data_IF_052743855040
#
_entry.id   IF_052743855040
#
_cell.length_a   1.000
_cell.length_b   1.000
_cell.length_c   1.000
_cell.angle_alpha   90.00
_cell.angle_beta   90.00
_cell.angle_gamma   90.00
#
_symmetry.space_group_name_H-M   'P 1'
#
loop_
_entity.id
_entity.type
_entity.pdbx_description
1 polymer ?
#
# COMPACT_ATOMS: atom_id res chain seq x y z
N UNK A 1 -34.54 -4.55 19.79
CA UNK A 1 -33.44 -3.39 19.33
C UNK A 1 -31.62 -3.62 19.20
N UNK A 2 -31.66 -4.28 20.63
CA UNK A 2 -29.76 -4.33 20.56
C UNK A 2 -29.67 -5.95 19.52
N UNK A 3 -30.56 -6.78 19.60
CA UNK A 3 -30.07 -8.03 18.81
C UNK A 3 -29.77 -7.59 17.01
N UNK A 4 -30.89 -6.70 16.47
CA UNK A 4 -30.71 -6.22 14.91
C UNK A 4 -29.68 -5.37 14.89
N UNK A 5 -28.88 -4.36 16.31
CA UNK A 5 -28.06 -3.78 16.12
C UNK A 5 -26.69 -4.32 16.00
N UNK A 6 -26.51 -5.61 16.33
CA UNK A 6 -25.13 -6.55 16.63
C UNK A 6 -25.51 -7.02 15.07
N UNK A 7 -26.73 -7.50 14.56
CA UNK A 7 -26.39 -8.32 13.22
C UNK A 7 -26.24 -7.02 11.85
N UNK A 8 -27.03 -5.99 12.02
CA UNK A 8 -25.66 -4.94 11.07
C UNK A 8 -24.80 -4.78 11.56
N UNK A 9 -24.36 -4.65 12.62
CA UNK A 9 -22.74 -4.36 12.28
C UNK A 9 -21.85 -5.66 12.18
N UNK A 10 -22.42 -7.05 12.36
CA UNK A 10 -21.84 -8.07 11.86
C UNK A 10 -21.81 -8.04 10.14
N UNK A 11 -22.69 -7.96 10.03
CA UNK A 11 -23.21 -7.60 8.43
C UNK A 11 -21.99 -6.55 7.46
N UNK A 12 -21.90 -5.28 8.58
CA UNK A 12 -21.40 -4.28 7.90
C UNK A 12 -19.19 -4.63 7.96
N UNK A 13 -19.11 -5.46 8.89
CA UNK A 13 -17.82 -5.96 9.34
C UNK A 13 -17.53 -7.44 8.15
N UNK A 14 -18.29 -7.88 7.68
CA UNK A 14 -18.42 -9.48 6.74
C UNK A 14 -18.45 -8.29 5.39
N UNK A 15 -19.05 -7.17 4.95
CA UNK A 15 -19.11 -6.66 3.96
C UNK A 15 -17.49 -6.13 3.81
N UNK A 16 -17.06 -5.11 4.28
CA UNK A 16 -15.81 -4.91 4.90
C UNK A 16 -14.59 -5.73 4.26
N UNK A 17 -14.88 -7.02 5.44
CA UNK A 17 -13.92 -8.01 5.02
C UNK A 17 -14.32 -8.59 3.52
N UNK A 18 -14.79 -8.92 2.61
CA UNK A 18 -15.21 -8.99 1.54
C UNK A 18 -14.51 -7.61 0.31
N UNK A 19 -14.66 -6.45 0.81
CA UNK A 19 -14.20 -5.63 0.21
C UNK A 19 -12.85 -5.34 0.09
N UNK A 20 -12.17 -5.41 1.24
CA UNK A 20 -10.18 -5.85 2.07
C UNK A 20 -9.86 -6.62 0.65
N UNK A 21 -10.80 -8.44 1.14
CA UNK A 21 -10.18 -9.44 0.12
C UNK A 21 -10.57 -9.13 -1.30
N UNK A 22 -11.43 -8.66 -1.88
CA UNK A 22 -11.45 -8.16 -3.29
C UNK A 22 -10.50 -7.11 -3.89
N UNK A 23 -9.99 -6.14 -2.38
CA UNK A 23 -9.12 -4.73 -2.84
C UNK A 23 -7.39 -5.79 -3.11
N UNK A 24 -7.26 -6.51 -1.99
CA UNK A 24 -5.96 -7.60 -2.22
C UNK A 24 -6.29 -8.66 -2.87
N UNK A 25 -7.39 -9.17 -3.68
CA UNK A 25 -7.22 -10.08 -5.11
C UNK A 25 -6.88 -9.17 -6.29
N UNK A 26 -7.88 -8.26 -6.46
CA UNK A 26 -6.92 -6.98 -7.23
C UNK A 26 -5.89 -6.75 -7.35
N UNK A 27 -5.35 -6.17 -6.05
CA UNK A 27 -3.81 -6.02 -5.91
C UNK A 27 -2.98 -7.13 -6.85
N UNK A 28 -3.15 -8.29 -6.35
CA UNK A 28 -2.47 -9.28 -6.74
C UNK A 28 -2.66 -10.10 -7.92
N UNK A 29 -3.92 -9.62 -9.01
CA UNK A 29 -3.99 -9.91 -10.42
C UNK A 29 -2.73 -8.66 -10.56
N UNK A 30 -3.03 -7.15 -10.42
CA UNK A 30 -2.47 -6.23 -11.14
C UNK A 30 -0.62 -6.64 -10.98
N UNK A 31 -0.09 -7.20 -9.99
CA UNK A 31 0.80 -7.35 -9.74
C UNK A 31 1.40 -8.50 -10.15
N UNK A 32 0.58 -9.28 -10.72
CA UNK A 32 0.87 -10.99 -11.60
C UNK A 32 0.62 -10.25 -12.95
N UNK A 33 -0.12 -9.29 -13.48
CA UNK A 33 -0.15 -8.61 -14.56
C UNK A 33 1.20 -8.19 -15.28
N UNK A 34 1.60 -7.22 -14.35
CA UNK A 34 2.92 -6.35 -14.43
C UNK A 34 4.13 -7.13 -13.89
N UNK A 35 4.62 -8.40 -13.19
CA UNK A 35 5.62 -9.23 -13.63
C UNK A 35 5.41 -10.32 -14.61
N UNK A 36 4.15 -10.66 -15.17
CA UNK A 36 4.41 -11.54 -16.06
C UNK A 36 5.42 -10.97 -17.24
N UNK A 37 4.95 -9.23 -18.24
CA UNK A 37 5.99 -8.73 -19.13
C UNK A 37 7.74 -8.94 -18.56
N UNK A 38 7.80 -8.72 -17.65
CA UNK A 38 9.02 -8.35 -16.97
C UNK A 38 9.78 -9.96 -17.06
N UNK A 39 9.35 -11.04 -16.13
CA UNK A 39 9.47 -11.95 -16.63
C UNK A 39 9.80 -12.79 -17.96
N UNK A 40 9.19 -12.13 -18.69
CA UNK A 40 9.05 -12.41 -20.54
C UNK A 40 10.44 -11.32 -20.75
N UNK A 41 10.02 -10.61 -20.30
CA UNK A 41 11.87 -10.01 -20.61
C UNK A 41 13.49 -10.24 -20.80
N UNK A 42 12.89 -10.51 -19.08
CA UNK A 42 14.17 -11.56 -18.22
C UNK A 42 14.95 -12.96 -19.38
N UNK A 43 13.54 -13.59 -19.59
CA UNK A 43 13.78 -14.37 -20.74
C UNK A 43 14.48 -14.21 -21.98
N UNK A 44 14.02 -13.29 -22.33
CA UNK A 44 14.57 -12.45 -23.81
C UNK A 44 16.10 -12.65 -23.75
N UNK A 45 15.81 -12.06 -22.84
CA UNK A 45 17.39 -11.71 -21.81
C UNK A 45 18.88 -12.82 -22.07
N UNK A 46 18.07 -13.59 -21.51
CA UNK A 46 18.97 -14.64 -20.77
C UNK A 46 19.10 -15.95 -22.10
N UNK A 47 17.83 -15.76 -23.21
CA UNK A 47 17.82 -16.31 -24.56
C UNK A 47 18.88 -15.58 -25.31
N UNK A 48 19.02 -14.28 -25.63
CA UNK A 48 20.05 -13.26 -26.61
C UNK A 48 21.17 -13.70 -25.94
N UNK A 49 21.44 -13.90 -24.41
CA UNK A 49 22.69 -13.84 -23.87
C UNK A 49 23.14 -15.33 -24.35
N UNK A 50 22.33 -16.40 -24.21
CA UNK A 50 23.19 -17.88 -24.65
C UNK A 50 23.02 -18.06 -26.25
N UNK A 51 22.08 -16.82 -27.09
CA UNK A 51 22.54 -16.83 -28.53
C UNK A 51 23.98 -16.37 -28.61
N UNK A 52 24.63 -15.40 -27.96
CA UNK A 52 25.71 -14.49 -28.33
C UNK A 52 26.84 -15.48 -27.43
N UNK A 53 26.51 -16.39 -26.34
CA UNK A 53 27.09 -16.95 -26.08
C UNK A 53 28.18 -18.36 -27.20
N UNK A 54 27.32 -18.48 -27.75
CA UNK A 54 26.80 -19.66 -28.48
C UNK A 54 27.77 -19.39 -29.90
N UNK A 55 27.35 -17.99 -30.20
CA UNK A 55 28.13 -17.33 -31.63
C UNK A 55 29.27 -17.25 -31.01
N UNK A 56 29.70 -17.01 -29.60
CA UNK A 56 31.29 -16.27 -29.40
C UNK A 56 32.00 -18.00 -29.55
N UNK A 57 31.66 -18.60 -29.69
CA UNK A 57 31.90 -20.15 -29.29
C UNK A 57 32.19 -20.95 -30.74
N UNK A 58 31.58 -20.05 -31.74
CA UNK A 58 31.58 -20.59 -32.85
C UNK A 58 32.70 -19.58 -33.98
N UNK A 59 32.66 -18.68 -33.05
CA UNK A 59 34.08 -17.49 -33.80
C UNK A 59 34.89 -18.01 -33.62
N UNK A 60 35.94 -18.72 -34.87
CA UNK A 60 37.24 -18.95 -34.46
C UNK A 60 38.16 -18.08 -33.89
N UNK A 61 39.49 -19.07 -33.01
CA UNK A 61 40.58 -17.56 -32.26
C UNK A 61 40.84 -17.51 -33.60
N UNK A 62 41.34 -15.85 -33.32
CA UNK A 62 42.36 -15.19 -34.43
C UNK A 62 43.91 -15.84 -34.61
N UNK A 63 44.43 -15.94 -35.86
CA UNK A 63 45.49 -17.14 -35.79
C UNK A 63 46.79 -16.27 -35.09
N UNK A 64 47.52 -16.79 -34.52
CA UNK A 64 48.12 -16.91 -34.21
C UNK A 64 49.39 -16.44 -34.44
N UNK A 65 49.69 -15.45 -35.04
CA UNK A 65 51.06 -15.00 -35.70
C UNK A 65 52.26 -15.24 -34.65
N UNK A 66 52.78 -16.35 -34.69
CA UNK A 66 54.19 -16.75 -34.14
C UNK A 66 55.08 -15.82 -34.67
N UNK A 67 55.50 -14.79 -34.04
CA UNK A 67 56.57 -13.44 -35.00
C UNK A 67 57.47 -14.53 -34.52
N UNK A 68 58.66 -15.43 -35.93
CA UNK A 68 59.64 -15.43 -35.84
C UNK A 68 60.95 -15.05 -35.71
N UNK A 69 61.56 -14.01 -34.59
CA UNK A 69 62.19 -13.15 -35.16
C UNK A 69 63.53 -13.98 -35.56
N UNK A 70 63.80 -13.84 -36.73
CA UNK A 70 64.94 -14.83 -37.76
C UNK A 70 65.78 -13.20 -37.77
N UNK A 71 66.85 -13.08 -37.20
CA UNK A 71 67.98 -12.45 -37.19
C UNK A 71 68.73 -12.67 -38.21
N UNK A 72 68.42 -11.81 -39.32
CA UNK A 72 69.00 -11.97 -41.09
C UNK A 72 69.57 -10.28 -41.45
N UNK A 73 70.58 -9.43 -41.16
CA UNK A 73 71.03 -8.46 -41.94
C UNK A 73 70.20 -8.37 -42.87
N UNK A 74 69.58 -7.34 -43.60
CA UNK A 74 69.69 -6.81 -44.72
C UNK A 74 68.44 -6.47 -45.39
N UNK A 75 68.20 -5.05 -45.97
CA UNK A 75 67.66 -3.96 -46.70
C UNK A 75 65.67 -4.59 -46.43
N UNK A 76 64.91 -3.52 -45.80
CA UNK A 76 63.40 -2.50 -45.72
C UNK A 76 62.85 -2.86 -46.72
N UNK A 77 61.57 -4.07 -46.36
CA UNK A 77 60.03 -4.00 -47.09
C UNK A 77 59.95 -4.06 -45.89
N UNK A 78 59.08 -3.18 -45.17
CA UNK A 78 57.75 -3.07 -44.47
C UNK A 78 56.49 -3.06 -44.82
N UNK A 79 56.21 -4.47 -45.49
CA UNK A 79 54.54 -4.59 -45.46
C UNK A 79 53.56 -5.48 -44.47
N UNK A 80 52.73 -4.38 -43.95
CA UNK A 80 52.02 -4.11 -43.22
C UNK A 80 51.15 -5.10 -43.13
N UNK A 81 51.08 -6.14 -42.24
CA UNK A 81 50.04 -6.91 -41.81
C UNK A 81 49.41 -6.48 -40.52
N UNK A 82 48.22 -5.68 -40.59
CA UNK A 82 47.79 -5.36 -39.12
C UNK A 82 45.48 -5.53 -39.46
N UNK A 83 45.50 -6.40 -40.27
CA UNK A 83 44.33 -6.08 -40.21
C UNK A 83 43.47 -6.91 -39.45
N UNK A 84 43.48 -7.61 -38.90
CA UNK A 84 42.77 -9.17 -38.22
C UNK A 84 41.82 -8.57 -36.43
N UNK A 85 42.75 -7.62 -35.81
CA UNK A 85 43.10 -7.78 -34.58
C UNK A 85 41.16 -6.31 -34.45
N UNK A 86 41.14 -5.62 -35.23
CA UNK A 86 40.16 -5.31 -35.81
C UNK A 86 38.69 -5.27 -35.40
N UNK A 87 38.42 -6.49 -35.93
CA UNK A 87 37.17 -7.28 -36.23
C UNK A 87 36.54 -7.84 -34.61
N UNK A 88 37.29 -8.12 -33.68
CA UNK A 88 37.18 -8.62 -32.66
C UNK A 88 36.37 -7.24 -31.45
N UNK A 89 37.21 -6.43 -31.96
CA UNK A 89 37.01 -5.69 -30.99
C UNK A 89 35.68 -4.66 -31.11
N UNK A 90 35.06 -4.88 -32.58
CA UNK A 90 34.26 -3.96 -32.67
C UNK A 90 32.67 -5.06 -32.56
N UNK A 91 33.20 -6.00 -32.42
CA UNK A 91 32.16 -6.95 -32.26
C UNK A 91 31.85 -7.14 -30.91
N UNK A 92 32.68 -6.97 -29.58
CA UNK A 92 32.69 -6.88 -28.21
C UNK A 92 31.25 -5.55 -28.22
N UNK A 93 32.01 -4.24 -28.85
CA UNK A 93 31.71 -3.05 -28.56
C UNK A 93 30.03 -2.69 -28.96
N UNK A 94 30.05 -3.40 -30.17
CA UNK A 94 28.41 -3.95 -30.60
C UNK A 94 27.21 -4.53 -29.37
N UNK A 95 28.18 -5.90 -28.94
CA UNK A 95 27.08 -6.78 -28.08
C UNK A 95 27.12 -6.06 -26.42
N UNK A 96 28.13 -5.06 -26.42
CA UNK A 96 27.92 -4.22 -24.91
C UNK A 96 27.00 -3.14 -24.93
N UNK A 97 26.83 -2.29 -26.50
CA UNK A 97 25.84 -1.59 -26.38
C UNK A 97 24.53 -2.09 -26.65
N UNK A 98 23.91 -3.63 -27.35
CA UNK A 98 23.13 -4.24 -27.64
C UNK A 98 22.55 -4.84 -25.98
N UNK A 99 23.76 -5.09 -25.21
CA UNK A 99 23.08 -5.42 -23.43
C UNK A 99 22.30 -4.03 -23.01
N UNK A 100 23.58 -2.99 -23.17
CA UNK A 100 22.84 -1.82 -22.44
C UNK A 100 21.73 -1.02 -23.08
N UNK A 101 20.98 -1.30 -24.08
CA UNK A 101 20.05 -0.91 -24.98
C UNK A 101 19.02 -1.85 -24.36
N UNK A 102 19.56 -3.14 -24.36
CA UNK A 102 18.07 -3.93 -23.44
C UNK A 102 17.65 -3.99 -22.09
N UNK A 103 19.61 -3.37 -21.23
CA UNK A 103 18.55 -3.46 -19.87
C UNK A 103 18.46 -1.87 -19.38
N UNK A 104 18.62 -1.06 -20.22
CA UNK A 104 17.64 0.48 -19.88
C UNK A 104 16.00 0.28 -20.08
N UNK A 105 15.37 -0.62 -20.84
CA UNK A 105 13.66 -0.52 -20.66
C UNK A 105 13.61 -1.43 -19.71
N UNK A 106 15.02 -2.26 -19.10
CA UNK A 106 14.49 -2.88 -17.92
C UNK A 106 14.59 -2.25 -16.30
N UNK A 107 15.60 -1.42 -16.45
CA UNK A 107 15.58 -0.30 -15.51
C UNK A 107 13.80 0.93 -15.71
N UNK A 108 14.00 0.70 -16.58
CA UNK A 108 12.54 1.83 -16.51
C UNK A 108 11.62 1.16 -15.88
N UNK A 109 11.38 -0.57 -16.07
CA UNK A 109 10.12 -1.02 -16.02
C UNK A 109 10.13 -1.36 -14.21
N UNK A 110 11.21 -1.07 -14.13
CA UNK A 110 11.61 -1.66 -12.39
C UNK A 110 11.43 -0.64 -12.05
N UNK A 111 11.74 0.74 -12.62
CA UNK A 111 11.62 2.37 -12.13
C UNK A 111 9.95 2.31 -11.83
N UNK A 112 9.41 2.24 -13.09
CA UNK A 112 7.68 2.08 -13.29
C UNK A 112 6.75 1.13 -12.06
N UNK A 113 7.23 0.08 -11.69
CA UNK A 113 7.02 -0.28 -10.89
C UNK A 113 7.28 -0.06 -9.58
N UNK A 114 8.15 0.37 -9.19
CA UNK A 114 8.57 1.31 -7.54
C UNK A 114 7.61 2.28 -7.70
N UNK A 115 7.52 3.40 -8.64
CA UNK A 115 6.37 4.34 -8.55
C UNK A 115 5.29 3.78 -8.58
N UNK A 116 4.50 2.82 -9.08
CA UNK A 116 3.47 1.99 -9.00
C UNK A 116 3.31 0.89 -7.63
N UNK A 117 3.78 0.72 -6.85
CA UNK A 117 4.23 0.48 -5.59
C UNK A 117 3.77 1.25 -4.60
N UNK A 118 4.45 2.57 -4.67
CA UNK A 118 4.41 3.81 -3.77
C UNK A 118 3.38 4.81 -4.13
N UNK A 119 2.81 4.21 -5.44
CA UNK A 119 1.06 4.89 -5.28
C UNK A 119 0.16 4.53 -4.44
N UNK A 120 0.53 3.04 -4.69
CA UNK A 120 -0.56 2.09 -4.29
C UNK A 120 -0.79 2.10 -2.54
N UNK A 121 0.68 2.27 -1.91
CA UNK A 121 1.04 2.50 -0.37
C UNK A 121 0.65 3.54 -0.33
N UNK A 122 0.68 4.66 -0.76
CA UNK A 122 -0.30 5.71 -0.63
C UNK A 122 -1.18 5.92 -0.62
N UNK A 123 -2.09 5.50 -1.71
CA UNK A 123 -3.65 4.90 -1.49
C UNK A 123 -4.36 4.60 -0.42
N UNK A 124 -3.42 3.29 -0.34
CA UNK A 124 -4.05 2.03 0.71
C UNK A 124 -3.42 3.10 2.41
N UNK A 125 -2.65 4.12 2.43
CA UNK A 125 -2.80 4.97 3.53
C UNK A 125 -3.12 5.97 3.55
N UNK A 126 -3.51 6.51 2.69
CA UNK A 126 -4.89 7.51 2.44
C UNK A 126 -6.27 7.34 2.69
N UNK A 127 -6.52 5.69 2.49
CA UNK A 127 -7.66 4.83 2.57
C UNK A 127 -7.71 4.71 3.96
N UNK A 128 -6.65 4.07 4.81
CA UNK A 128 -7.20 3.54 5.87
C UNK A 128 -7.41 5.23 6.81
N UNK A 129 -6.03 6.03 6.66
CA UNK A 129 -6.77 7.31 7.47
C UNK A 129 -7.77 7.69 7.11
N UNK A 130 -8.45 8.04 6.04
CA UNK A 130 -10.00 8.25 6.05
C UNK A 130 -10.75 7.56 6.54
N UNK A 131 -10.59 6.26 6.97
CA UNK A 131 -11.83 5.21 7.59
C UNK A 131 -11.73 5.30 9.07
N UNK A 132 -10.33 5.73 9.20
CA UNK A 132 -9.95 6.44 10.75
C UNK A 132 -10.91 7.31 11.12
N UNK A 133 -10.55 8.30 10.61
CA UNK A 133 -10.94 10.13 10.77
C UNK A 133 -12.04 9.30 10.58
N UNK A 134 -13.70 8.53 9.99
CA UNK A 134 -14.42 8.57 9.72
C UNK A 134 -15.51 7.52 11.17
N UNK A 135 -14.50 6.69 11.26
CA UNK A 135 -14.69 5.88 12.61
C UNK A 135 -14.38 6.66 13.79
N UNK A 136 -13.89 7.71 13.94
CA UNK A 136 -13.51 8.83 15.26
C UNK A 136 -15.00 9.78 15.23
N UNK A 137 -15.03 9.99 14.02
CA UNK A 137 -16.18 11.27 14.00
C UNK A 137 -17.65 10.36 14.46
N UNK A 138 -17.62 9.24 13.78
CA UNK A 138 -19.22 8.55 14.53
C UNK A 138 -19.36 8.23 15.86
N UNK A 139 -17.82 7.71 16.12
CA UNK A 139 -17.65 7.69 17.61
C UNK A 139 -17.90 8.72 18.70
N UNK A 140 -17.00 9.68 18.08
CA UNK A 140 -17.39 11.60 19.01
C UNK A 140 -18.86 11.62 19.34
N UNK A 141 -19.98 11.22 17.63
CA UNK A 141 -21.19 11.77 17.51
C UNK A 141 -22.06 11.03 18.70
N UNK A 142 -21.24 9.43 18.70
CA UNK A 142 -22.23 8.77 19.36
C UNK A 142 -22.38 9.04 20.97
N UNK A 143 -21.36 9.20 21.58
CA UNK A 143 -20.82 9.93 22.68
C UNK A 143 -21.63 11.26 23.12
N UNK A 144 -21.51 12.00 22.05
CA UNK A 144 -22.04 13.21 22.29
C UNK A 144 -23.62 13.72 22.38
N UNK A 145 -24.39 12.18 21.22
CA UNK A 145 -25.55 12.35 21.74
C UNK A 145 -25.77 11.30 23.07
N UNK A 146 -25.23 10.44 23.54
CA UNK A 146 -25.41 9.63 24.67
C UNK A 146 -25.28 10.52 25.96
N UNK A 147 -23.84 11.53 26.01
CA UNK A 147 -24.18 12.59 26.84
C UNK A 147 -25.85 13.51 27.20
N UNK A 148 -25.61 14.07 25.73
CA UNK A 148 -26.98 15.12 25.76
C UNK A 148 -28.07 14.19 25.73
N UNK A 149 -28.53 12.59 25.81
CA UNK A 149 -29.77 12.28 26.24
C UNK A 149 -29.97 11.95 27.72
N UNK A 150 -28.22 11.57 28.04
CA UNK A 150 -28.25 11.10 29.53
C UNK A 150 -28.39 13.12 30.38
N UNK A 151 -28.55 14.20 29.94
CA UNK A 151 -28.68 15.43 30.39
C UNK A 151 -29.99 15.54 30.62
N UNK A 152 -30.84 15.32 29.27
CA UNK A 152 -32.53 15.83 28.76
C UNK A 152 -33.03 14.91 30.64
N UNK A 153 -32.24 13.77 30.41
CA UNK A 153 -33.11 12.76 31.05
C UNK A 153 -32.77 12.82 32.64
N UNK A 154 -32.11 13.21 32.96
CA UNK A 154 -31.46 13.85 34.25
C UNK A 154 -32.54 15.24 34.72
N UNK A 155 -32.48 16.17 33.81
CA UNK A 155 -33.20 17.17 33.88
C UNK A 155 -34.68 17.02 34.02
N UNK A 156 -35.18 15.96 32.89
CA UNK A 156 -36.46 15.75 33.24
C UNK A 156 -37.01 15.11 34.46
N UNK A 157 -35.84 14.44 35.10
CA UNK A 157 -36.18 13.57 36.56
C UNK A 157 -36.26 14.40 37.42
N UNK A 158 -35.23 15.52 37.38
CA UNK A 158 -35.17 16.68 38.33
C UNK A 158 -36.67 17.67 38.43
N UNK A 159 -36.92 17.79 36.99
CA UNK A 159 -38.31 18.57 36.95
C UNK A 159 -39.55 17.97 37.74
N UNK A 160 -39.31 16.50 37.29
CA UNK A 160 -40.58 15.76 37.45
C UNK A 160 -40.63 15.89 39.59
N UNK A 161 -39.38 15.52 40.27
CA UNK A 161 -39.79 15.43 41.34
C UNK A 161 -39.61 16.70 42.17
N UNK A 162 -39.22 17.98 41.69
CA UNK A 162 -39.57 18.84 42.29
C UNK A 162 -41.13 19.15 41.58
N UNK A 163 -41.95 19.38 40.99
CA UNK A 163 -43.15 19.02 40.71
C UNK A 163 -44.35 18.37 41.41
N UNK A 164 -43.33 17.22 41.91
CA UNK A 164 -44.44 15.97 42.72
C UNK A 164 -44.04 16.74 44.24
N UNK A 165 -43.29 16.94 44.78
CA UNK A 165 -42.44 17.51 45.71
C UNK A 165 -43.28 18.33 46.67
N UNK A 166 -43.55 19.92 45.39
CA UNK A 166 -44.25 20.86 45.56
C UNK A 166 -45.95 20.81 45.56
N UNK A 167 -46.64 19.61 45.08
CA UNK A 167 -48.13 19.72 45.22
C UNK A 167 -48.45 18.71 46.51
N UNK A 168 -47.41 17.97 46.78
CA UNK A 168 -48.02 17.31 48.00
C UNK A 168 -47.42 18.25 49.28
N UNK A 169 -46.66 19.04 48.84
CA UNK A 169 -46.85 20.17 50.07
C UNK A 169 -48.41 20.83 50.43
N UNK A 170 -48.84 21.65 49.24
CA UNK A 170 -49.94 22.20 49.23
C UNK A 170 -50.93 21.14 49.84
N UNK A 171 -51.41 20.47 49.78
CA UNK A 171 -51.81 19.25 49.94
C UNK A 171 -52.12 19.09 51.20
N UNK A 172 -50.79 18.88 52.16
CA UNK A 172 -50.96 18.72 53.39
C UNK A 172 -51.80 19.53 54.01
N UNK A 173 -52.86 19.12 54.57
CA UNK A 173 -53.64 20.05 55.74
C UNK A 173 -52.63 20.34 56.83
N UNK A 174 -52.54 21.08 57.05
CA UNK A 174 -52.36 21.72 58.77
C UNK A 174 -53.13 21.02 59.51
N UNK A 175 -52.54 20.07 60.33
CA UNK A 175 -53.22 19.15 61.43
C UNK A 175 -52.43 19.61 62.38
N UNK A 176 -52.14 20.92 62.92
CA UNK A 176 -51.79 21.54 63.56
C UNK A 176 -52.71 22.69 63.68
N UNK A 177 -53.58 22.60 64.38
CA UNK A 177 -54.92 23.75 65.27
C UNK A 177 -56.05 22.88 65.91
N UNK A 178 -55.68 21.87 66.89
CA UNK A 178 -56.54 21.11 67.86
C UNK A 178 -55.69 21.32 69.41
N UNK A 179 -56.48 22.65 69.75
CA UNK A 179 -57.04 23.01 71.53
C UNK A 179 -55.93 22.39 72.37
N UNK A 180 -55.56 23.64 72.73
CA UNK A 180 -55.10 23.53 74.15
C UNK A 180 -55.97 23.99 75.15
N UNK A 181 -56.56 23.47 75.81
CA UNK A 181 -58.09 24.23 76.23
C UNK A 181 -57.61 24.00 77.93
N UNK A 182 -57.66 25.36 78.18
CA UNK A 182 -57.62 25.20 80.06
C UNK A 182 -58.91 24.41 80.42
N UNK A 183 -58.68 23.69 81.92
CA UNK A 183 -59.49 23.53 82.50
C UNK A 183 -59.41 24.91 83.75
N UNK A 184 -60.64 25.26 84.33
CA UNK A 184 -60.67 26.05 85.49
C UNK A 184 -60.92 25.25 86.83
N UNK A 185 -61.11 25.85 87.89
CA UNK A 185 -60.80 25.17 89.48
C UNK A 185 -61.97 24.09 89.43
#
# INVERSE_FOLDING_TARGET
MLLLLLLLLLLLLLLLLLLLLLLLLLLLLLLLLLLLPLLLLLLLLLLLLLLVLVLLLLVPPPPTTTTTTTTTTTTSTITTSTTTATTTTTFTLLLLLLLLLLLLPLLLLLLLLLLFYYYFYYYYYYYFYYYYYYYCYYYYNYYYYYYYYYYYYYYYYYYYYYYTTTTTTIHRPSLAARGSHPQPS
#
